data_IF_224042880085
#
_entry.id   IF_224042880085
#
_cell.length_a   1.000
_cell.length_b   1.000
_cell.length_c   1.000
_cell.angle_alpha   90.00
_cell.angle_beta   90.00
_cell.angle_gamma   90.00
#
_symmetry.space_group_name_H-M   'P 1'
#
loop_
_entity.id
_entity.type
_entity.pdbx_description
1 polymer ?
#
# COMPACT_ATOMS: atom_id res chain seq x y z
N UNK A 1 -12.04 -14.70 -26.60
CA UNK A 1 -13.27 -15.38 -25.56
C UNK A 1 -12.39 -15.94 -24.43
N UNK A 2 -12.66 -15.63 -23.11
CA UNK A 2 -11.94 -16.20 -22.45
C UNK A 2 -12.68 -17.62 -21.98
N UNK A 3 -11.33 -18.48 -22.01
CA UNK A 3 -12.45 -19.99 -21.54
C UNK A 3 -13.44 -20.18 -20.91
N UNK A 4 -14.12 -21.14 -20.88
CA UNK A 4 -14.85 -21.32 -19.43
C UNK A 4 -14.18 -21.60 -18.78
N UNK A 5 -13.02 -22.36 -18.29
CA UNK A 5 -12.15 -23.02 -17.63
C UNK A 5 -11.22 -21.96 -16.76
N UNK A 6 -11.03 -20.52 -17.44
CA UNK A 6 -10.05 -19.33 -16.88
C UNK A 6 -11.47 -18.68 -15.95
N UNK A 7 -12.81 -18.56 -16.53
CA UNK A 7 -13.68 -18.10 -15.70
C UNK A 7 -14.07 -18.94 -14.51
N UNK A 8 -14.03 -19.87 -14.73
CA UNK A 8 -14.13 -21.19 -13.55
C UNK A 8 -13.24 -20.71 -12.34
N UNK A 9 -11.82 -20.71 -12.56
CA UNK A 9 -10.75 -20.19 -11.93
C UNK A 9 -10.37 -18.73 -11.48
N UNK A 10 -10.94 -18.12 -12.16
CA UNK A 10 -11.26 -16.55 -11.13
C UNK A 10 -12.24 -16.76 -10.38
N UNK A 11 -13.64 -17.29 -10.50
CA UNK A 11 -14.68 -17.33 -9.40
C UNK A 11 -14.14 -17.84 -8.60
N UNK A 12 -13.48 -19.13 -8.64
CA UNK A 12 -12.71 -19.99 -7.56
C UNK A 12 -11.95 -19.10 -6.27
N UNK A 13 -10.86 -18.36 -7.75
CA UNK A 13 -9.80 -17.90 -6.85
C UNK A 13 -10.37 -16.37 -5.57
N UNK A 14 -11.61 -15.81 -6.56
CA UNK A 14 -12.32 -14.63 -5.34
C UNK A 14 -12.97 -15.48 -4.57
N UNK A 15 -13.71 -16.17 -4.37
CA UNK A 15 -14.15 -16.68 -3.31
C UNK A 15 -13.34 -16.88 -2.18
N UNK A 16 -12.09 -17.92 -2.67
CA UNK A 16 -11.43 -18.25 -1.70
C UNK A 16 -10.50 -16.97 -1.05
N UNK A 17 -10.20 -15.87 -1.69
CA UNK A 17 -9.88 -14.62 -1.40
C UNK A 17 -10.63 -13.75 -0.56
N UNK A 18 -12.25 -13.92 -0.81
CA UNK A 18 -13.57 -13.16 0.02
C UNK A 18 -13.19 -14.00 1.64
N UNK A 19 -13.26 -15.39 1.63
CA UNK A 19 -13.79 -16.08 2.66
C UNK A 19 -12.36 -15.31 3.54
N UNK A 20 -11.03 -16.18 2.84
CA UNK A 20 -9.61 -16.04 3.84
C UNK A 20 -9.49 -14.49 3.96
N UNK A 21 -9.82 -13.35 3.18
CA UNK A 21 -9.92 -12.14 4.20
C UNK A 21 -10.61 -11.98 5.10
N UNK A 22 -12.25 -12.63 5.00
CA UNK A 22 -13.01 -12.16 6.28
C UNK A 22 -11.87 -13.06 7.54
N UNK A 23 -11.89 -14.22 7.35
CA UNK A 23 -10.84 -15.49 8.72
C UNK A 23 -9.86 -14.52 8.99
N UNK A 24 -8.94 -13.64 8.39
CA UNK A 24 -8.07 -13.26 8.86
C UNK A 24 -8.26 -11.47 9.48
N UNK A 25 -9.32 -10.83 8.92
CA UNK A 25 -9.72 -9.80 9.46
C UNK A 25 -10.41 -10.04 10.94
N UNK A 26 -11.47 -11.45 11.05
CA UNK A 26 -11.63 -11.52 12.51
C UNK A 26 -10.26 -11.75 13.23
N UNK A 27 -9.42 -12.86 12.56
CA UNK A 27 -8.13 -13.45 13.68
C UNK A 27 -7.76 -11.91 14.03
N UNK A 28 -7.54 -10.72 13.50
CA UNK A 28 -6.81 -9.47 14.01
C UNK A 28 -8.02 -8.66 14.65
N UNK A 29 -8.95 -9.07 15.10
CA UNK A 29 -9.60 -8.68 15.92
C UNK A 29 -10.67 -7.59 15.07
N UNK A 30 -10.57 -7.61 13.52
CA UNK A 30 -12.05 -7.23 13.04
C UNK A 30 -11.82 -5.57 13.12
N UNK A 31 -11.18 -4.59 13.32
CA UNK A 31 -11.06 -2.88 13.78
C UNK A 31 -9.74 -2.48 13.82
N UNK A 32 -9.48 -1.11 13.13
CA UNK A 32 -8.55 -0.75 13.14
C UNK A 32 -7.83 -0.82 14.12
N UNK A 33 -6.45 -1.57 14.86
CA UNK A 33 -5.51 -1.32 15.89
C UNK A 33 -5.01 -0.14 16.44
N UNK A 34 -5.26 1.18 15.54
CA UNK A 34 -5.08 2.27 15.74
C UNK A 34 -6.21 3.61 16.57
N UNK A 35 -7.19 3.17 15.90
CA UNK A 35 -8.60 4.37 16.05
C UNK A 35 -9.68 3.35 15.71
N UNK A 36 -9.78 2.03 16.41
CA UNK A 36 -10.91 1.36 16.58
C UNK A 36 -11.76 1.46 15.07
N UNK A 37 -11.83 2.18 14.21
CA UNK A 37 -12.80 1.91 13.36
C UNK A 37 -12.60 0.69 12.59
N UNK A 38 -13.98 1.04 12.08
CA UNK A 38 -14.39 -0.79 11.43
C UNK A 38 -14.35 -0.49 10.21
N UNK A 39 -14.20 0.97 9.54
CA UNK A 39 -14.11 1.17 7.89
C UNK A 39 -13.05 0.93 7.23
N UNK A 40 -13.15 0.30 6.26
CA UNK A 40 -12.15 0.13 5.27
C UNK A 40 -10.58 -0.46 6.11
N UNK A 41 -10.26 -1.71 6.34
CA UNK A 41 -9.84 -1.82 6.82
C UNK A 41 -8.38 -2.56 6.17
N UNK A 42 -7.18 -2.30 6.26
CA UNK A 42 -6.22 -2.70 5.40
C UNK A 42 -5.13 -3.84 6.29
N UNK A 43 -4.34 -4.97 5.79
CA UNK A 43 -3.38 -5.43 6.34
C UNK A 43 -2.09 -4.84 6.02
N UNK A 44 -1.48 -4.51 7.49
CA UNK A 44 -0.40 -3.42 7.86
C UNK A 44 0.57 -4.53 8.42
N UNK A 45 2.16 -4.71 7.95
CA UNK A 45 2.89 -5.09 8.77
C UNK A 45 3.45 -4.21 10.39
N UNK A 46 3.52 -4.93 11.38
CA UNK A 46 3.95 -3.89 12.55
C UNK A 46 5.02 -3.38 12.56
N UNK A 47 6.13 -4.06 11.90
CA UNK A 47 7.27 -3.34 11.23
C UNK A 47 7.89 -4.46 10.05
N UNK A 48 7.60 -3.15 9.28
CA UNK A 48 7.78 -3.28 7.22
C UNK A 48 9.38 -4.26 7.21
N UNK A 49 10.32 -4.48 8.40
CA UNK A 49 11.55 -5.09 8.13
C UNK A 49 11.50 -6.40 8.47
N UNK A 50 10.32 -7.15 8.80
CA UNK A 50 10.25 -8.49 9.28
C UNK A 50 9.23 -9.31 8.65
N UNK A 51 8.84 -8.51 7.47
CA UNK A 51 7.62 -9.12 6.18
C UNK A 51 8.82 -10.06 5.30
N UNK A 52 7.72 -11.44 4.87
CA UNK A 52 8.51 -11.82 4.75
C UNK A 52 7.75 -11.83 2.69
N UNK A 53 6.50 -11.50 2.84
CA UNK A 53 5.63 -11.50 1.79
C UNK A 53 4.31 -10.38 1.82
N UNK A 54 3.52 -10.20 0.98
CA UNK A 54 2.32 -9.04 1.30
C UNK A 54 1.10 -9.94 1.33
N UNK A 55 0.54 -9.93 2.61
CA UNK A 55 -0.76 -10.88 3.01
C UNK A 55 -1.95 -10.47 1.81
N UNK A 56 -2.07 -9.48 1.49
CA UNK A 56 -2.93 -9.13 0.79
C UNK A 56 -3.36 -10.27 -0.57
N UNK A 57 -2.29 -10.13 -1.63
CA UNK A 57 -2.22 -10.99 -2.39
C UNK A 57 -1.55 -12.87 -1.78
N UNK A 58 -1.16 -12.99 -1.10
CA UNK A 58 -0.94 -14.25 -0.36
C UNK A 58 -2.15 -14.48 -0.20
N UNK A 59 -3.13 -14.10 0.51
CA UNK A 59 -4.80 -14.44 1.10
C UNK A 59 -5.30 -16.00 0.11
N UNK A 60 -4.94 -15.45 -1.42
CA UNK A 60 -5.67 -16.81 -2.44
C UNK A 60 -4.70 -17.60 -3.29
N UNK A 61 -3.36 -17.35 -2.44
CA UNK A 61 -2.45 -17.99 -3.33
C UNK A 61 -1.17 -19.00 -2.49
N UNK A 62 -1.56 -18.60 -0.82
CA UNK A 62 -0.46 -19.26 -0.62
C UNK A 62 -1.52 -20.26 0.24
N UNK A 63 -0.28 -21.42 1.30
CA UNK A 63 -1.06 -22.01 2.04
C UNK A 63 -1.44 -21.71 3.40
N UNK A 64 -2.01 -22.18 4.14
CA UNK A 64 -2.61 -22.02 5.52
C UNK A 64 -1.67 -21.53 6.64
N UNK A 65 -1.00 -22.53 6.86
CA UNK A 65 0.54 -23.36 7.44
C UNK A 65 1.89 -21.78 7.34
N UNK A 66 1.92 -21.72 5.88
CA UNK A 66 2.90 -20.18 5.64
C UNK A 66 1.91 -18.71 5.84
N UNK A 67 0.72 -18.63 5.27
CA UNK A 67 -0.28 -17.37 5.56
C UNK A 67 -0.26 -17.23 7.24
N UNK A 68 -0.16 -17.89 8.32
CA UNK A 68 -0.64 -18.00 9.33
C UNK A 68 0.68 -17.15 10.39
N UNK A 69 1.92 -17.49 10.18
CA UNK A 69 3.08 -16.78 11.19
C UNK A 69 2.93 -15.18 10.37
N UNK A 70 3.08 -15.20 9.23
CA UNK A 70 3.04 -13.81 8.21
C UNK A 70 1.94 -12.57 9.01
N UNK A 71 0.32 -13.71 9.12
CA UNK A 71 -0.83 -12.86 9.75
C UNK A 71 -0.62 -12.42 11.22
N UNK A 72 0.31 -13.49 11.94
CA UNK A 72 0.82 -12.68 13.00
C UNK A 72 1.53 -11.55 13.16
N UNK A 73 1.86 -11.33 12.45
CA UNK A 73 2.91 -10.18 11.97
C UNK A 73 2.31 -9.28 11.83
N UNK A 74 0.85 -9.22 11.46
CA UNK A 74 0.12 -7.98 11.12
C UNK A 74 -0.59 -7.70 11.93
N UNK A 75 -1.19 -6.31 11.82
CA UNK A 75 -2.60 -5.27 12.40
C UNK A 75 -3.20 -4.70 11.12
N UNK A 76 -4.77 -4.51 11.37
CA UNK A 76 -5.33 -4.60 10.83
C UNK A 76 -5.58 -2.59 10.96
N UNK A 77 -5.92 -2.02 10.11
CA UNK A 77 -5.55 0.13 9.53
C UNK A 77 -6.29 0.06 9.11
N UNK A 78 -7.21 0.81 9.13
CA UNK A 78 -7.88 2.01 8.73
C UNK A 78 -7.48 2.69 7.56
N UNK A 79 -7.65 2.69 5.87
CA UNK A 79 -7.08 3.67 5.37
C UNK A 79 -6.04 5.25 5.91
N UNK A 80 -6.65 5.55 6.61
CA UNK A 80 -6.02 6.97 7.63
C UNK A 80 -4.74 6.31 8.10
N UNK A 81 -5.15 5.59 8.77
CA UNK A 81 -4.19 5.42 10.24
C UNK A 81 -2.83 4.57 9.00
N UNK A 82 -3.26 3.72 8.15
CA UNK A 82 -2.30 3.13 7.44
C UNK A 82 -1.16 3.94 7.12
N UNK A 83 -2.19 4.89 5.79
CA UNK A 83 -1.20 6.30 5.13
C UNK A 83 -0.25 7.23 6.22
N UNK A 84 -1.21 7.33 7.26
CA UNK A 84 -0.22 7.82 8.23
C UNK A 84 1.40 6.69 8.77
N UNK A 85 1.05 5.48 8.83
CA UNK A 85 2.36 4.86 9.36
C UNK A 85 2.88 4.48 7.79
N UNK A 86 2.89 4.66 7.26
CA UNK A 86 3.18 4.25 5.93
C UNK A 86 4.52 5.55 5.56
N UNK A 87 4.12 7.36 6.03
CA UNK A 87 4.75 8.15 5.92
C UNK A 87 5.63 8.17 7.16
N UNK A 88 5.51 7.66 8.52
CA UNK A 88 6.55 7.66 9.38
C UNK A 88 7.28 6.46 8.65
N UNK A 89 6.96 5.03 8.53
CA UNK A 89 7.70 3.91 7.90
C UNK A 89 9.17 4.41 7.01
N UNK A 90 8.40 5.48 6.19
CA UNK A 90 9.39 5.48 4.99
C UNK A 90 10.40 7.00 5.47
N UNK A 91 9.93 7.51 6.45
CA UNK A 91 10.89 8.80 6.90
C UNK A 91 10.22 9.89 5.32
N UNK A 92 9.04 9.56 5.32
CA UNK A 92 9.02 10.62 3.87
C UNK A 92 7.46 11.62 4.53
N UNK A 93 7.59 12.55 3.88
CA UNK A 93 6.42 14.01 4.16
C UNK A 93 5.03 13.85 3.33
N UNK A 94 4.26 13.87 3.94
CA UNK A 94 3.10 13.85 2.50
C UNK A 94 3.38 15.13 1.49
N UNK A 95 3.01 14.60 0.51
CA UNK A 95 3.32 16.06 -0.93
C UNK A 95 2.04 16.47 -1.11
N UNK A 96 1.00 16.43 -0.20
CA UNK A 96 0.16 17.64 -0.73
C UNK A 96 -0.31 18.64 0.52
N UNK A 97 0.52 18.38 1.21
CA UNK A 97 1.08 19.33 2.32
C UNK A 97 2.23 19.97 2.39
N UNK A 98 3.11 19.35 1.58
CA UNK A 98 4.50 20.31 1.68
C UNK A 98 4.47 20.42 0.19
N UNK A 99 5.52 21.58 0.03
CA UNK A 99 5.98 22.50 -0.98
C UNK A 99 7.27 22.52 -1.58
N UNK A 100 7.24 22.76 -2.44
CA UNK A 100 8.86 23.10 -3.30
C UNK A 100 9.48 22.06 -3.47
N UNK A 101 8.90 20.79 -3.71
CA UNK A 101 9.26 19.59 -3.89
C UNK A 101 8.45 19.07 -5.36
N UNK A 102 9.31 18.05 -6.07
CA UNK A 102 8.79 17.84 -7.69
C UNK A 102 7.45 16.57 -7.00
N UNK A 103 7.14 15.90 -6.15
CA UNK A 103 6.18 15.50 -5.39
C UNK A 103 4.91 16.03 -5.65
N UNK A 104 5.58 17.05 -4.29
CA UNK A 104 4.63 18.27 -4.10
C UNK A 104 3.99 18.77 -5.39
N UNK A 105 4.71 19.18 -6.49
CA UNK A 105 4.26 19.57 -7.93
C UNK A 105 3.23 18.99 -8.20
N UNK A 106 3.16 17.96 -8.06
CA UNK A 106 2.10 17.10 -8.43
C UNK A 106 0.27 17.82 -8.28
N UNK A 107 0.34 18.47 -7.14
CA UNK A 107 -0.68 18.71 -5.89
C UNK A 107 -0.91 20.10 -5.88
N UNK A 108 0.31 21.03 -6.21
CA UNK A 108 0.49 22.55 -5.84
C UNK A 108 1.10 23.13 -7.08
N UNK A 109 0.99 24.20 -7.17
CA UNK A 109 1.70 25.04 -8.55
C UNK A 109 2.19 26.69 -8.15
N UNK A 110 2.04 26.37 -6.94
CA UNK A 110 2.78 27.39 -5.96
C UNK A 110 4.15 28.16 -6.39
N UNK A 111 4.82 29.39 -6.28
CA UNK A 111 6.33 29.98 -6.82
C UNK A 111 7.40 28.56 -6.23
N UNK A 112 7.06 27.85 -5.19
CA UNK A 112 7.99 27.17 -5.15
C UNK A 112 7.97 26.09 -5.54
N UNK A 113 7.19 25.42 -5.72
CA UNK A 113 6.62 24.42 -6.55
C UNK A 113 7.30 24.27 -7.59
N UNK A 114 6.72 25.32 -8.89
CA UNK A 114 7.47 25.94 -10.15
C UNK A 114 8.34 25.75 -9.89
N UNK A 115 9.59 26.20 -9.12
CA UNK A 115 10.67 26.41 -9.11
C UNK A 115 11.22 25.16 -8.83
N UNK A 116 11.26 24.33 -7.93
CA UNK A 116 11.18 22.54 -7.71
C UNK A 116 11.15 21.71 -9.30
N UNK A 117 10.08 22.30 -10.24
CA UNK A 117 9.97 21.49 -11.77
C UNK A 117 11.35 22.45 -12.69
N UNK A 118 11.34 23.55 -12.36
CA UNK A 118 12.11 24.17 -13.78
C UNK A 118 13.45 23.70 -12.84
N UNK A 119 14.05 23.55 -11.46
CA UNK A 119 15.29 23.37 -11.20
C UNK A 119 15.57 21.38 -11.58
N UNK A 120 14.48 20.81 -11.81
CA UNK A 120 14.59 19.36 -11.92
C UNK A 120 14.46 19.08 -13.57
N UNK A 121 14.17 20.07 -14.37
CA UNK A 121 14.12 20.09 -15.91
C UNK A 121 15.50 20.33 -16.43
N UNK A 122 15.79 21.70 -15.82
CA UNK A 122 17.04 22.20 -16.10
C UNK A 122 18.40 21.18 -15.78
N UNK A 123 17.99 20.09 -14.87
CA UNK A 123 19.00 18.84 -14.14
C UNK A 123 19.20 17.74 -15.36
N UNK A 124 17.92 17.90 -15.79
CA UNK A 124 17.41 16.73 -17.05
C UNK A 124 18.19 17.06 -18.10
N UNK A 125 17.77 18.15 -18.73
CA UNK A 125 18.31 18.44 -19.84
C UNK A 125 20.00 18.75 -19.61
N UNK A 126 20.58 19.33 -18.66
CA UNK A 126 21.97 18.87 -18.79
C UNK A 126 22.51 17.53 -19.16
N UNK A 127 21.88 16.55 -18.16
CA UNK A 127 22.26 15.07 -18.21
C UNK A 127 22.01 14.39 -19.69
N UNK A 128 20.94 14.52 -20.32
CA UNK A 128 20.95 14.92 -21.68
C UNK A 128 22.07 15.27 -22.74
N UNK A 129 22.65 16.62 -21.98
CA UNK A 129 23.77 16.94 -23.13
C UNK A 129 25.16 16.39 -22.62
N UNK A 130 25.40 15.42 -21.81
CA UNK A 130 26.43 14.59 -21.25
C UNK A 130 26.13 13.12 -21.95
N UNK A 131 25.32 13.00 -22.70
CA UNK A 131 25.17 11.85 -23.46
C UNK A 131 25.61 12.18 -24.56
#
# INVERSE_FOLDING_TARGET
>A
MVSKRTEYMRKYMNARLVKRRAMCVELLGGKCARCTSINILEFDHIDPKTKSFNIGGALSSMAWELLEPELKKCQLLCKRCHQKKNLVDGNMQNARTTHGTLSSYRYCKCGLCRLAKSRYNKKQRLRGLKR
#
